data_IF_637964792370
#
_entry.id   IF_637964792370
#
_cell.length_a   1.000
_cell.length_b   1.000
_cell.length_c   1.000
_cell.angle_alpha   90.00
_cell.angle_beta   90.00
_cell.angle_gamma   90.00
#
_symmetry.space_group_name_H-M   'P 1'
#
loop_
_entity.id
_entity.type
_entity.pdbx_description
1 polymer ?
#
# COMPACT_ATOMS: atom_id res chain seq x y z
N UNK A 1 11.57 3.35 -23.55
CA UNK A 1 12.40 2.43 -22.73
C UNK A 1 13.03 1.67 -23.79
N UNK A 2 14.77 1.39 -23.72
CA UNK A 2 15.24 0.81 -24.54
C UNK A 2 15.78 -0.66 -24.21
N UNK A 3 14.95 -1.20 -23.74
CA UNK A 3 15.26 -2.42 -22.49
C UNK A 3 15.43 -3.46 -23.81
N UNK A 4 14.94 -3.71 -24.55
CA UNK A 4 14.66 -4.59 -25.60
C UNK A 4 16.01 -4.72 -26.38
N UNK A 5 16.69 -3.60 -26.28
CA UNK A 5 17.93 -3.35 -27.28
C UNK A 5 18.77 -3.75 -26.13
N UNK A 6 18.69 -3.18 -24.92
CA UNK A 6 19.72 -3.81 -23.98
C UNK A 6 19.67 -5.10 -23.85
N UNK A 7 18.58 -6.03 -23.62
CA UNK A 7 19.01 -7.02 -23.48
C UNK A 7 20.08 -8.39 -24.41
N UNK A 8 19.82 -7.63 -25.80
CA UNK A 8 20.30 -8.15 -27.06
C UNK A 8 21.74 -7.80 -26.60
N UNK A 9 22.63 -6.81 -25.95
CA UNK A 9 24.17 -6.85 -25.41
C UNK A 9 24.72 -7.89 -24.94
N UNK A 10 23.44 -8.57 -24.00
CA UNK A 10 23.77 -9.65 -22.99
C UNK A 10 23.51 -11.07 -24.02
N UNK A 11 22.36 -11.42 -24.63
CA UNK A 11 22.04 -12.93 -24.42
C UNK A 11 21.60 -12.64 -25.88
N UNK A 12 21.95 -13.77 -27.10
CA UNK A 12 21.50 -13.70 -28.23
C UNK A 12 20.57 -13.31 -28.53
N UNK A 13 20.52 -12.97 -29.98
CA UNK A 13 19.02 -12.85 -30.34
C UNK A 13 18.40 -14.16 -30.46
N UNK A 14 18.35 -15.40 -30.79
CA UNK A 14 17.85 -16.24 -31.21
C UNK A 14 17.64 -17.12 -29.70
N UNK A 15 18.26 -16.68 -28.95
CA UNK A 15 18.19 -17.63 -27.28
C UNK A 15 16.57 -16.41 -26.64
N UNK A 16 16.67 -15.13 -27.35
CA UNK A 16 15.34 -14.18 -26.78
C UNK A 16 14.55 -14.71 -27.41
N UNK A 17 13.01 -14.39 -26.40
CA UNK A 17 11.86 -14.58 -27.19
C UNK A 17 11.69 -13.32 -28.16
N UNK A 18 10.66 -13.15 -28.86
CA UNK A 18 10.34 -12.36 -30.43
C UNK A 18 9.09 -11.12 -29.29
N UNK A 19 8.84 -11.61 -27.99
CA UNK A 19 7.94 -10.90 -27.31
C UNK A 19 9.40 -9.98 -26.45
N UNK A 20 9.93 -10.16 -26.36
CA UNK A 20 11.36 -9.71 -25.30
C UNK A 20 12.07 -9.18 -26.48
N UNK A 21 12.17 -8.91 -27.57
CA UNK A 21 13.17 -8.56 -28.84
C UNK A 21 14.24 -9.59 -29.28
N UNK A 22 14.44 -10.49 -28.94
CA UNK A 22 14.87 -11.71 -29.96
C UNK A 22 13.77 -12.16 -31.28
N UNK A 23 14.66 -13.09 -32.07
CA UNK A 23 13.85 -14.45 -32.79
C UNK A 23 14.09 -15.40 -32.20
N UNK A 24 13.79 -15.97 -30.76
CA UNK A 24 13.52 -17.47 -30.37
C UNK A 24 11.40 -17.12 -30.56
N UNK A 25 11.10 -18.27 -31.25
CA UNK A 25 9.79 -18.94 -31.34
C UNK A 25 9.70 -20.26 -30.44
N UNK A 26 8.22 -20.21 -29.92
CA UNK A 26 8.23 -22.10 -29.62
C UNK A 26 7.98 -22.52 -30.85
N UNK A 27 8.23 -24.17 -30.72
CA UNK A 27 7.96 -25.13 -31.79
C UNK A 27 6.60 -24.72 -32.36
N UNK A 28 5.49 -24.43 -32.15
CA UNK A 28 4.08 -23.81 -32.93
C UNK A 28 4.18 -22.47 -33.26
N UNK A 29 5.64 -21.24 -33.28
CA UNK A 29 5.36 -20.39 -33.89
C UNK A 29 5.05 -19.23 -32.83
N UNK A 30 5.00 -19.31 -31.77
CA UNK A 30 3.99 -18.74 -30.46
C UNK A 30 5.46 -17.40 -30.18
N UNK A 31 5.38 -16.16 -30.41
CA UNK A 31 6.68 -15.68 -29.58
C UNK A 31 6.67 -15.47 -28.32
N UNK A 32 6.07 -15.46 -27.75
CA UNK A 32 6.15 -15.90 -26.07
C UNK A 32 6.55 -17.14 -25.70
N UNK A 33 6.82 -17.77 -26.49
CA UNK A 33 7.38 -19.54 -25.65
C UNK A 33 6.97 -19.45 -24.27
N UNK A 34 5.41 -19.83 -24.33
CA UNK A 34 4.91 -20.24 -23.14
C UNK A 34 4.89 -21.74 -23.08
N UNK A 35 5.76 -22.77 -23.51
CA UNK A 35 6.46 -24.09 -23.14
C UNK A 35 7.45 -23.79 -22.15
N UNK A 36 8.68 -22.79 -22.21
CA UNK A 36 9.39 -22.05 -21.84
C UNK A 36 9.13 -21.30 -20.55
N UNK A 37 8.53 -19.80 -20.58
CA UNK A 37 7.55 -18.98 -19.61
C UNK A 37 6.28 -18.91 -19.38
N UNK A 38 5.84 -19.48 -17.99
CA UNK A 38 4.95 -18.96 -17.49
C UNK A 38 4.04 -18.06 -17.35
N UNK A 39 3.69 -17.25 -17.59
CA UNK A 39 2.88 -15.93 -17.87
C UNK A 39 2.29 -15.32 -16.26
N UNK A 40 1.97 -16.45 -15.50
CA UNK A 40 1.12 -16.57 -14.41
C UNK A 40 -0.58 -16.57 -14.86
N UNK A 41 -1.32 -16.16 -14.43
CA UNK A 41 -2.84 -16.14 -14.62
C UNK A 41 -3.77 -16.27 -13.11
N UNK A 42 -4.61 -16.24 -13.50
CA UNK A 42 -5.48 -16.36 -12.87
C UNK A 42 -5.89 -17.72 -11.56
N UNK A 43 -5.68 -18.14 -10.51
CA UNK A 43 -5.33 -19.31 -9.93
C UNK A 43 -6.93 -19.50 -9.59
N UNK A 44 -7.56 -21.01 -10.37
CA UNK A 44 -8.56 -21.45 -9.68
C UNK A 44 -9.19 -21.52 -8.75
N UNK A 45 -10.32 -21.15 -7.95
CA UNK A 45 -10.43 -21.39 -6.63
C UNK A 45 -10.61 -22.15 -5.98
N UNK A 46 -10.55 -23.58 -6.36
CA UNK A 46 -10.66 -25.07 -6.20
C UNK A 46 -9.46 -26.01 -6.03
N UNK A 47 -8.48 -24.64 -6.22
CA UNK A 47 -6.63 -24.98 -5.69
C UNK A 47 -6.28 -24.00 -4.71
N UNK A 48 -7.47 -23.46 -3.86
CA UNK A 48 -7.08 -23.28 -2.56
C UNK A 48 -7.37 -23.94 -1.63
N UNK A 49 -5.70 -23.97 -0.94
CA UNK A 49 -6.00 -25.06 0.38
C UNK A 49 -6.71 -24.17 1.71
N UNK A 50 -6.64 -22.94 1.69
CA UNK A 50 -7.25 -21.98 2.41
C UNK A 50 -7.33 -20.74 1.95
N UNK A 51 -7.75 -20.36 2.54
CA UNK A 51 -8.93 -18.78 1.75
C UNK A 51 -7.94 -17.74 2.52
N UNK A 52 -7.01 -17.82 3.53
CA UNK A 52 -6.49 -16.76 4.62
C UNK A 52 -5.00 -17.61 5.15
N UNK A 53 -4.07 -17.09 5.10
CA UNK A 53 -3.31 -17.42 6.42
C UNK A 53 -3.08 -16.80 7.51
N UNK A 54 -2.63 -16.97 8.51
CA UNK A 54 -2.99 -16.90 10.43
C UNK A 54 -1.97 -15.44 10.21
N UNK A 55 -2.73 -14.46 9.88
CA UNK A 55 -1.41 -13.66 10.04
C UNK A 55 -1.45 -12.58 11.39
N UNK A 56 -0.09 -12.12 11.83
CA UNK A 56 -0.16 -11.36 13.41
C UNK A 56 0.00 -10.24 12.59
N UNK A 57 -1.03 -9.00 13.68
CA UNK A 57 -1.06 -7.72 13.37
C UNK A 57 -0.65 -7.00 14.24
N UNK A 58 0.02 -5.65 14.35
CA UNK A 58 1.39 -4.88 14.69
C UNK A 58 0.24 -4.29 15.68
N UNK A 59 -0.58 -3.94 15.92
CA UNK A 59 -1.80 -3.14 16.77
C UNK A 59 -3.19 -3.41 16.80
N UNK A 60 -3.87 -3.35 17.78
CA UNK A 60 -4.93 -4.15 18.14
C UNK A 60 -5.65 -2.72 19.12
N UNK A 61 -6.78 -2.42 18.83
CA UNK A 61 -7.74 -1.09 19.04
C UNK A 61 -8.91 -1.69 19.43
N UNK A 62 -9.61 -0.58 19.95
CA UNK A 62 -11.03 -0.69 20.41
C UNK A 62 -11.66 0.42 20.12
N UNK A 63 -12.08 0.33 19.17
CA UNK A 63 -13.25 1.56 18.60
C UNK A 63 -14.19 1.57 19.32
N UNK A 64 -14.53 2.20 20.40
CA UNK A 64 -15.83 2.66 21.32
C UNK A 64 -16.88 2.56 20.21
N UNK A 65 -18.41 2.55 20.73
CA UNK A 65 -19.75 2.67 19.88
C UNK A 65 -19.97 4.48 19.78
N UNK A 66 -20.20 4.93 18.94
CA UNK A 66 -20.67 6.18 18.21
C UNK A 66 -18.78 6.88 18.06
N UNK A 67 -18.10 5.98 18.07
CA UNK A 67 -16.71 6.88 17.96
C UNK A 67 -15.92 6.38 16.54
N UNK A 68 -14.30 7.13 17.01
CA UNK A 68 -13.58 6.20 15.55
C UNK A 68 -12.06 6.35 16.05
N UNK A 69 -11.51 5.72 15.54
CA UNK A 69 -9.69 5.53 15.60
C UNK A 69 -9.59 6.11 14.57
N UNK A 70 -8.17 7.06 15.21
CA UNK A 70 -7.41 7.28 13.78
C UNK A 70 -5.82 7.26 14.00
N UNK A 71 -5.46 6.98 12.79
CA UNK A 71 -3.79 6.93 13.26
C UNK A 71 -3.13 7.53 11.62
N UNK A 72 -2.02 8.21 12.21
CA UNK A 72 -1.59 9.64 11.24
C UNK A 72 0.14 8.84 10.58
N UNK A 73 -0.02 9.41 9.12
CA UNK A 73 0.94 9.53 8.53
C UNK A 73 1.51 10.70 8.09
N UNK A 74 3.09 10.96 8.14
CA UNK A 74 3.46 12.06 7.64
C UNK A 74 4.11 11.55 6.41
N UNK A 75 3.51 12.00 5.58
CA UNK A 75 4.21 11.06 3.65
C UNK A 75 4.83 12.76 3.43
N UNK A 76 6.32 12.51 3.24
CA UNK A 76 7.09 13.81 3.41
C UNK A 76 7.81 13.87 1.43
N UNK A 77 7.12 13.00 0.89
CA UNK A 77 7.84 12.27 -0.56
C UNK A 77 6.46 11.89 -1.57
N UNK A 78 6.29 12.53 -2.44
CA UNK A 78 5.11 12.02 -3.58
C UNK A 78 6.10 10.42 -3.80
N UNK A 79 4.81 9.16 -4.59
CA UNK A 79 4.78 8.37 -4.65
C UNK A 79 5.01 6.99 -3.57
N UNK A 80 4.77 7.29 -2.33
CA UNK A 80 5.40 6.68 -1.31
C UNK A 80 4.00 5.63 -1.45
N UNK A 81 3.63 4.25 -1.49
CA UNK A 81 2.40 3.55 -0.98
C UNK A 81 2.07 2.97 0.58
N UNK A 82 1.21 4.13 0.73
CA UNK A 82 0.72 3.45 2.14
C UNK A 82 0.06 2.03 1.83
N UNK A 83 0.51 1.25 2.74
CA UNK A 83 -0.27 -0.30 2.72
C UNK A 83 -1.42 -0.45 3.76
N UNK A 84 -2.30 -0.75 4.20
CA UNK A 84 -2.91 -1.48 5.49
C UNK A 84 -3.19 -3.00 5.42
N UNK A 85 -3.61 -3.36 6.11
CA UNK A 85 -4.10 -4.93 6.44
C UNK A 85 -4.71 -4.56 7.85
N UNK A 86 -6.10 -5.03 7.98
CA UNK A 86 -6.96 -4.70 9.32
C UNK A 86 -7.99 -6.36 9.14
N UNK A 87 -8.14 -6.14 10.33
CA UNK A 87 -9.72 -7.56 11.00
C UNK A 87 -10.23 -7.13 12.24
N UNK A 88 -11.85 -6.96 11.92
CA UNK A 88 -12.68 -6.78 13.15
C UNK A 88 -12.70 -8.07 13.61
N UNK A 89 -12.96 -8.44 15.37
CA UNK A 89 -14.02 -9.11 15.80
C UNK A 89 -15.44 -9.32 15.73
N UNK A 90 -16.36 -9.88 15.23
CA UNK A 90 -17.53 -10.06 15.61
C UNK A 90 -18.26 -9.33 14.73
N UNK A 91 -18.33 -7.94 14.00
CA UNK A 91 -18.88 -6.88 12.88
C UNK A 91 -17.99 -6.99 12.32
N UNK A 92 -19.28 -5.63 11.43
CA UNK A 92 -18.77 -4.84 10.10
C UNK A 92 -17.35 -4.00 11.01
N UNK A 93 -16.51 -3.01 10.44
CA UNK A 93 -16.23 -1.73 10.85
C UNK A 93 -15.92 -0.89 9.60
N UNK A 94 -16.12 0.01 9.73
CA UNK A 94 -15.96 1.49 8.69
C UNK A 94 -14.50 2.08 8.59
N UNK A 95 -13.71 1.82 7.52
CA UNK A 95 -12.85 2.22 7.00
C UNK A 95 -12.53 3.35 5.70
N UNK A 96 -11.67 4.00 5.87
CA UNK A 96 -11.20 5.37 5.25
C UNK A 96 -10.19 5.85 5.36
N UNK A 97 -9.72 6.40 4.30
CA UNK A 97 -7.83 7.07 4.19
C UNK A 97 -8.71 9.15 4.02
N UNK A 98 -7.84 9.72 4.79
CA UNK A 98 -8.15 11.20 4.40
C UNK A 98 -6.45 11.95 4.64
N UNK A 99 -6.53 12.97 4.03
CA UNK A 99 -5.19 13.87 3.48
C UNK A 99 -5.89 15.08 4.67
N UNK A 100 -5.02 15.33 5.72
CA UNK A 100 -5.10 16.88 6.01
C UNK A 100 -5.37 17.84 5.44
N UNK A 101 -6.05 18.79 5.64
CA UNK A 101 -5.78 20.06 4.73
C UNK A 101 -5.62 21.31 5.99
N UNK A 102 -5.18 21.07 7.08
CA UNK A 102 -4.66 22.00 7.97
C UNK A 102 -3.34 21.23 8.97
N UNK A 103 -2.58 21.87 9.10
CA UNK A 103 -0.89 21.04 10.21
C UNK A 103 -1.76 21.28 11.84
N UNK A 104 -1.34 20.17 12.74
CA UNK A 104 -0.91 19.83 14.04
C UNK A 104 -2.64 19.76 14.59
N UNK A 105 -3.39 20.14 14.57
CA UNK A 105 -5.14 19.65 15.33
C UNK A 105 -6.01 18.35 14.41
N UNK A 106 -6.54 17.61 15.66
CA UNK A 106 -7.02 16.47 14.90
C UNK A 106 -7.98 16.91 14.18
N UNK A 107 -8.15 16.88 12.96
CA UNK A 107 -9.80 17.05 12.29
C UNK A 107 -10.24 16.10 12.33
N UNK A 108 -11.42 16.36 11.91
CA UNK A 108 -13.39 15.79 11.90
C UNK A 108 -13.01 15.25 10.52
N UNK A 109 -13.94 14.02 10.09
CA UNK A 109 -13.69 13.50 8.72
C UNK A 109 -14.02 14.72 7.81
N UNK A 110 -15.05 15.12 8.41
CA UNK A 110 -15.81 16.34 6.81
C UNK A 110 -14.51 17.38 6.99
N UNK A 111 -13.80 17.44 7.61
CA UNK A 111 -12.74 19.29 7.06
C UNK A 111 -11.54 18.87 6.56
N UNK A 112 -11.31 17.22 6.30
CA UNK A 112 -10.47 16.62 5.77
C UNK A 112 -10.23 15.94 4.35
N UNK A 113 -9.53 16.13 3.74
CA UNK A 113 -9.91 15.62 2.12
C UNK A 113 -10.12 14.12 1.74
N UNK A 114 -11.35 13.62 1.73
CA UNK A 114 -11.35 11.88 1.44
C UNK A 114 -10.48 11.42 0.29
N UNK A 115 -9.54 10.48 0.08
CA UNK A 115 -8.73 10.24 -0.75
C UNK A 115 -8.47 8.63 -0.60
N UNK A 116 -9.41 7.88 0.58
CA UNK A 116 -9.99 6.81 -0.18
C UNK A 116 -11.40 6.66 0.90
N UNK A 117 -12.21 6.59 0.10
CA UNK A 117 -13.73 6.82 0.33
C UNK A 117 -14.35 5.80 1.82
N UNK A 118 -14.76 6.36 3.18
CA UNK A 118 -15.35 5.44 4.20
C UNK A 118 -16.40 4.90 4.00
N UNK A 119 -16.19 3.33 3.93
CA UNK A 119 -16.58 1.97 3.39
C UNK A 119 -17.06 1.30 4.67
N UNK A 120 -17.57 0.27 4.42
CA UNK A 120 -18.20 -0.87 5.54
C UNK A 120 -18.03 -1.72 5.03
N UNK A 121 -16.87 -2.76 5.83
CA UNK A 121 -16.42 -3.51 5.44
C UNK A 121 -16.06 -5.06 6.53
N UNK A 122 -16.82 -6.08 5.70
CA UNK A 122 -17.06 -7.17 6.41
C UNK A 122 -16.06 -8.10 7.22
N UNK A 123 -14.56 -6.87 8.27
CA UNK A 123 -13.79 -7.62 7.95
C UNK A 123 -12.91 -9.02 9.48
N UNK A 124 -14.30 -8.93 10.07
CA UNK A 124 -14.62 -10.34 10.45
C UNK A 124 -14.26 -11.78 10.15
N UNK A 125 -15.53 -11.44 8.57
CA UNK A 125 -15.40 -12.80 7.66
C UNK A 125 -14.17 -12.81 7.32
N UNK A 126 -13.55 -11.90 6.58
CA UNK A 126 -11.92 -11.95 5.82
C UNK A 126 -11.10 -10.97 6.18
N UNK A 127 -9.71 -10.60 6.14
CA UNK A 127 -9.49 -9.39 6.64
C UNK A 127 -9.36 -8.67 5.33
N UNK A 128 -9.33 -7.55 5.53
CA UNK A 128 -9.36 -6.40 4.31
C UNK A 128 -7.74 -5.88 4.48
N UNK A 129 -7.34 -5.98 3.18
CA UNK A 129 -6.13 -5.54 2.86
C UNK A 129 -6.54 -4.39 1.74
N UNK A 130 -5.36 -2.78 2.08
CA UNK A 130 -5.06 -2.36 0.72
C UNK A 130 -3.95 -1.47 0.51
N UNK A 131 -3.63 -0.68 -0.61
CA UNK A 131 -2.69 -0.04 -0.62
C UNK A 131 -3.51 1.82 -1.34
N UNK A 132 -2.47 2.55 -1.10
CA UNK A 132 -2.69 4.00 -1.34
C UNK A 132 -1.44 4.45 -2.29
N UNK A 133 -1.36 4.36 -3.47
CA UNK A 133 -0.13 5.53 -3.68
C UNK A 133 -0.46 6.81 -3.63
N UNK A 134 0.53 7.68 -2.63
CA UNK A 134 0.25 8.79 -2.23
C UNK A 134 0.64 10.11 -3.46
N UNK A 135 -0.04 10.74 -4.02
CA UNK A 135 0.41 11.68 -4.99
C UNK A 135 1.03 12.97 -4.56
N UNK A 136 0.68 13.08 -3.06
CA UNK A 136 1.18 14.88 -2.46
C UNK A 136 1.81 14.19 -1.48
N UNK A 137 2.49 15.04 -0.82
CA UNK A 137 3.15 14.80 0.61
C UNK A 137 1.86 15.97 1.54
N UNK A 138 2.24 14.78 2.59
CA UNK A 138 0.71 15.62 3.39
C UNK A 138 0.77 14.43 5.02
N UNK A 139 0.00 14.90 5.74
CA UNK A 139 -0.70 13.86 6.80
C UNK A 139 -1.80 12.89 6.30
N UNK A 140 -1.10 11.80 6.00
CA UNK A 140 -2.29 10.85 6.03
C UNK A 140 -3.13 9.93 6.96
N UNK A 141 -4.61 10.26 6.98
CA UNK A 141 -5.07 9.38 8.18
C UNK A 141 -5.71 8.48 7.99
N UNK A 142 -5.60 7.18 8.37
CA UNK A 142 -6.51 6.04 8.11
C UNK A 142 -7.55 6.27 9.33
N UNK A 143 -8.73 6.24 9.19
CA UNK A 143 -9.46 5.96 10.01
C UNK A 143 -10.86 5.02 10.14
N UNK A 144 -10.46 4.03 11.79
CA UNK A 144 -11.55 3.08 11.65
C UNK A 144 -12.82 3.83 12.12
N UNK A 145 -13.87 3.23 11.86
CA UNK A 145 -15.34 4.35 11.94
C UNK A 145 -15.73 3.24 12.75
N UNK A 146 -16.61 3.64 13.58
CA UNK A 146 -17.30 3.30 14.66
C UNK A 146 -18.66 4.04 14.85
N UNK A 147 -18.98 5.41 14.20
CA UNK A 147 -20.15 6.16 14.85
C UNK A 147 -21.72 5.94 14.42
N UNK A 148 -21.50 4.92 13.34
CA UNK A 148 -23.05 4.09 13.34
C UNK A 148 -23.59 3.22 14.33
N UNK A 149 -22.72 2.49 15.31
CA UNK A 149 -23.02 1.66 15.86
C UNK A 149 -23.18 2.32 17.29
N UNK A 150 -24.76 2.25 17.59
CA UNK A 150 -25.51 2.33 18.39
C UNK A 150 -24.99 1.29 20.02
N UNK A 151 -24.79 0.22 19.98
CA UNK A 151 -24.67 -0.93 21.01
C UNK A 151 -23.23 -1.69 21.02
N UNK A 152 -22.67 -1.84 19.92
CA UNK A 152 -21.49 -2.43 20.62
C UNK A 152 -20.08 -1.85 20.06
N UNK A 153 -18.87 -1.61 21.08
CA UNK A 153 -17.65 -1.26 20.15
C UNK A 153 -17.23 -2.51 19.18
N UNK A 154 -15.92 -2.11 18.82
CA UNK A 154 -15.62 -3.11 17.98
C UNK A 154 -14.08 -2.81 18.30
N UNK A 155 -13.52 -4.55 18.44
CA UNK A 155 -11.96 -4.78 18.33
C UNK A 155 -11.46 -5.19 16.93
N UNK A 156 -10.52 -3.96 16.84
CA UNK A 156 -9.73 -4.01 15.61
C UNK A 156 -7.72 -4.44 15.51
N UNK A 157 -7.52 -4.88 14.62
CA UNK A 157 -6.20 -5.68 14.71
C UNK A 157 -5.93 -5.20 13.10
N UNK A 158 -4.69 -4.86 13.28
CA UNK A 158 -4.39 -3.75 11.76
C UNK A 158 -2.75 -3.91 11.93
N UNK A 159 -2.54 -3.52 10.74
CA UNK A 159 -0.86 -2.97 10.42
C UNK A 159 -1.30 -2.47 9.34
N UNK A 160 -0.10 -1.50 9.45
CA UNK A 160 0.21 -0.29 8.64
C UNK A 160 1.48 -0.10 8.07
N UNK A 161 1.65 -0.05 6.97
CA UNK A 161 3.09 0.22 6.31
C UNK A 161 3.12 1.36 5.40
N UNK A 162 4.59 2.30 5.36
CA UNK A 162 4.77 3.01 4.06
C UNK A 162 6.00 2.42 3.42
N UNK A 163 5.80 2.13 2.27
CA UNK A 163 6.74 1.46 0.78
C UNK A 163 7.48 2.96 -0.24
N UNK A 164 8.29 3.19 0.51
CA UNK A 164 9.01 4.47 -0.23
C UNK A 164 9.41 3.96 -1.41
N UNK A 165 9.44 5.21 -2.23
CA UNK A 165 9.90 4.78 -3.26
C UNK A 165 11.16 4.67 -3.80
N UNK A 166 11.51 3.76 -4.78
CA UNK A 166 12.87 3.34 -4.98
C UNK A 166 14.03 4.49 -5.16
N UNK A 167 15.18 3.57 -4.57
CA UNK A 167 16.19 4.74 -4.55
C UNK A 167 16.96 5.92 -4.60
N UNK A 168 16.37 6.73 -5.53
CA UNK A 168 16.32 8.03 -6.15
C UNK A 168 15.60 8.62 -4.73
N UNK A 169 14.83 8.47 -4.20
CA UNK A 169 14.08 8.57 -3.07
C UNK A 169 14.82 9.01 -1.71
N UNK A 170 15.66 7.70 -1.69
CA UNK A 170 16.28 7.42 -0.51
C UNK A 170 17.06 8.64 -0.60
N UNK A 171 17.81 8.76 -1.74
CA UNK A 171 19.08 9.95 -2.14
C UNK A 171 18.74 11.32 -1.55
N UNK A 172 17.10 11.79 -1.83
CA UNK A 172 16.40 12.77 -1.28
C UNK A 172 16.18 12.84 -0.26
N UNK A 173 15.86 11.92 0.74
CA UNK A 173 15.64 11.56 2.40
C UNK A 173 16.66 11.76 2.64
N UNK A 174 18.04 11.65 2.58
CA UNK A 174 19.41 11.51 2.92
C UNK A 174 19.86 13.13 2.99
N UNK A 175 19.53 13.89 1.83
CA UNK A 175 19.82 15.40 1.93
C UNK A 175 18.90 16.02 2.04
N UNK A 176 17.96 15.93 2.52
CA UNK A 176 17.07 16.23 3.85
C UNK A 176 17.22 15.97 4.89
N UNK A 177 17.89 15.15 5.69
CA UNK A 177 18.15 15.04 7.00
C UNK A 177 19.34 15.88 6.96
N UNK A 178 20.40 15.40 5.98
CA UNK A 178 21.81 16.66 6.23
C UNK A 178 21.86 17.73 6.65
N UNK A 179 20.60 18.41 5.57
CA UNK A 179 19.81 20.35 5.83
C UNK A 179 19.41 20.08 7.32
N UNK A 180 18.42 19.65 7.67
CA UNK A 180 17.96 19.65 8.82
C UNK A 180 18.64 19.55 10.23
N UNK A 181 19.63 18.77 9.48
CA UNK A 181 20.98 18.49 11.16
C UNK A 181 21.78 19.75 10.78
N UNK A 182 22.15 20.41 9.94
CA UNK A 182 22.66 21.62 9.36
C UNK A 182 21.94 22.76 10.13
N UNK A 183 20.32 23.08 9.51
CA UNK A 183 19.58 24.10 10.59
C UNK A 183 19.56 24.01 12.11
N UNK A 184 19.51 22.59 12.65
CA UNK A 184 19.78 22.49 14.17
C UNK A 184 20.73 22.70 14.87
N UNK A 185 22.00 22.63 13.91
CA UNK A 185 23.35 23.30 14.44
C UNK A 185 23.47 24.71 14.49
N UNK A 186 22.69 25.26 13.84
CA UNK A 186 23.04 26.76 13.63
C UNK A 186 22.23 27.72 14.26
N UNK A 187 20.88 27.13 14.92
CA UNK A 187 20.53 27.64 15.94
C UNK A 187 20.46 27.47 17.87
N UNK A 188 21.89 26.72 17.84
CA UNK A 188 22.24 26.37 19.35
C UNK A 188 23.31 27.29 18.97
N UNK A 189 22.40 27.90 21.04
CA UNK A 189 23.19 29.44 21.15
C UNK A 189 24.85 29.04 21.71
#
# INVERSE_FOLDING_TARGET
>A
ANWKEVLQKYIDPDQIPVEYGGTLRDPDGDPKCPSKINYGGDVPQHYYVRDQLAQQYEHTVVVNRGSSHQVEYEILFPGCVLRWQFRSEGADVGFGVYLKTKIGERQRAGDMTEVYPNQRYNAHMVPEDGSLTCPTPGIYVLRFDNTYSYLHAKKVSYSVEVLLPDTASAQQIQKLGDKLSEVALNHSP
#
